data_IF_733122117901
#
_entry.id   IF_733122117901
#
_cell.length_a   1.000
_cell.length_b   1.000
_cell.length_c   1.000
_cell.angle_alpha   90.00
_cell.angle_beta   90.00
_cell.angle_gamma   90.00
#
_symmetry.space_group_name_H-M   'P 1'
#
loop_
_entity.id
_entity.type
_entity.pdbx_description
1 polymer ?
#
# COMPACT_ATOMS: atom_id res chain seq x y z
N UNK A 1 16.43 15.67 2.27
CA UNK A 1 15.94 14.81 1.19
C UNK A 1 16.73 13.74 2.60
N UNK A 2 16.48 12.55 3.02
CA UNK A 2 17.89 12.07 3.88
C UNK A 2 16.49 10.68 3.50
N UNK A 3 17.34 9.63 2.96
CA UNK A 3 17.13 7.85 2.74
C UNK A 3 17.00 7.38 3.61
N UNK A 4 18.26 7.39 4.72
CA UNK A 4 18.41 6.43 5.30
C UNK A 4 17.20 6.53 6.80
N UNK A 5 16.62 7.17 7.04
CA UNK A 5 15.72 7.26 7.47
C UNK A 5 14.58 6.07 7.78
N UNK A 6 14.85 5.23 6.11
CA UNK A 6 14.07 4.36 5.74
C UNK A 6 13.85 3.42 6.17
N UNK A 7 12.97 2.60 7.14
CA UNK A 7 13.19 1.21 7.49
C UNK A 7 13.11 0.08 6.37
N UNK A 8 13.35 -1.32 6.51
CA UNK A 8 12.82 -1.92 6.14
C UNK A 8 11.65 -1.96 5.32
N UNK A 9 10.54 -2.18 6.41
CA UNK A 9 9.41 -2.39 6.24
C UNK A 9 8.60 -0.64 5.11
N UNK A 10 9.03 0.12 5.05
CA UNK A 10 8.82 1.53 4.22
C UNK A 10 9.89 1.19 2.80
N UNK A 11 10.88 0.30 3.39
CA UNK A 11 11.51 0.07 1.20
C UNK A 11 10.44 -0.92 0.72
N UNK A 12 10.07 -2.02 1.39
CA UNK A 12 9.16 -2.84 1.12
C UNK A 12 7.80 -2.41 0.42
N UNK A 13 7.09 -1.65 1.28
CA UNK A 13 5.96 -0.91 1.11
C UNK A 13 6.13 0.02 -0.41
N UNK A 14 7.43 1.01 -0.21
CA UNK A 14 7.28 2.02 -0.95
C UNK A 14 7.16 1.33 -2.37
N UNK A 15 8.52 0.07 -2.41
CA UNK A 15 8.80 -0.76 -3.79
C UNK A 15 7.68 -1.24 -4.43
N UNK A 16 7.13 -2.05 -3.32
CA UNK A 16 5.87 -2.74 -3.80
C UNK A 16 4.51 -1.99 -4.35
N UNK A 17 4.36 -0.61 -3.58
CA UNK A 17 3.59 0.19 -4.18
C UNK A 17 3.88 1.06 -5.26
N UNK A 18 5.03 1.18 -5.53
CA UNK A 18 5.75 1.82 -6.88
C UNK A 18 5.04 0.71 -8.08
N UNK A 19 5.82 -0.57 -7.79
CA UNK A 19 5.25 -1.58 -8.72
C UNK A 19 4.01 -1.89 -8.95
N UNK A 20 2.48 -1.69 -7.80
CA UNK A 20 1.90 -1.50 -7.73
C UNK A 20 1.15 -0.66 -9.02
N UNK A 21 1.97 0.93 -8.87
CA UNK A 21 1.54 1.42 -9.60
C UNK A 21 0.91 1.35 -11.18
N UNK A 22 2.68 1.07 -11.83
CA UNK A 22 3.07 0.47 -12.82
C UNK A 22 2.36 -0.66 -13.61
N UNK A 23 2.09 -1.50 -12.41
CA UNK A 23 1.46 -2.73 -12.85
C UNK A 23 -0.15 -2.82 -12.91
N UNK A 24 -0.56 -1.71 -12.50
CA UNK A 24 -2.08 -0.68 -12.26
C UNK A 24 -2.27 -0.01 -14.03
N UNK A 25 -1.13 0.66 -14.27
CA UNK A 25 -1.43 1.61 -15.16
C UNK A 25 -1.06 0.67 -16.88
N UNK A 26 0.64 0.16 -16.32
CA UNK A 26 0.84 0.06 -17.81
C UNK A 26 1.03 -1.65 -18.33
N UNK A 27 0.94 -2.13 -17.26
CA UNK A 27 0.98 -4.38 -17.55
C UNK A 27 -0.85 -4.76 -18.24
N UNK A 28 -0.83 -5.51 -18.86
CA UNK A 28 -1.74 -5.87 -19.27
C UNK A 28 -2.43 -7.21 -18.28
N UNK A 29 -3.47 -6.09 -17.63
CA UNK A 29 -4.58 -7.54 -16.82
C UNK A 29 -5.66 -7.95 -17.73
N UNK A 30 -5.91 -7.72 -18.44
CA UNK A 30 -6.78 -8.36 -19.73
C UNK A 30 -6.31 -8.23 -20.74
N UNK A 31 -6.07 -9.76 -21.72
CA UNK A 31 -5.71 -9.24 -23.02
C UNK A 31 -6.64 -10.89 -23.77
N UNK A 32 -7.42 -10.12 -24.95
CA UNK A 32 -8.40 -10.28 -25.78
C UNK A 32 -7.74 -10.87 -27.28
N UNK A 33 -7.82 -11.92 -27.96
CA UNK A 33 -7.53 -12.16 -29.21
C UNK A 33 -8.64 -12.67 -29.94
N UNK A 34 -8.90 -11.88 -30.58
CA UNK A 34 -9.99 -12.00 -31.70
C UNK A 34 -10.08 -12.01 -33.28
N UNK A 35 -10.20 -12.79 -34.25
CA UNK A 35 -9.67 -12.73 -35.69
C UNK A 35 -7.90 -12.63 -36.22
N UNK A 36 -7.48 -13.16 -35.31
CA UNK A 36 -6.05 -11.85 -34.95
C UNK A 36 -5.93 -10.97 -34.82
N UNK A 37 -6.27 -9.90 -34.03
CA UNK A 37 -6.24 -8.86 -33.47
C UNK A 37 -6.33 -8.80 -31.98
N UNK A 38 -5.11 -8.43 -31.70
CA UNK A 38 -5.12 -8.14 -30.19
C UNK A 38 -5.29 -7.44 -29.58
N UNK A 39 -5.69 -6.74 -28.34
CA UNK A 39 -6.64 -6.19 -27.81
C UNK A 39 -5.69 -6.33 -26.27
N UNK A 40 -4.85 -4.74 -25.34
CA UNK A 40 -5.48 -5.02 -23.75
C UNK A 40 -5.25 -4.32 -23.47
N UNK A 41 -6.17 -4.39 -22.25
CA UNK A 41 -6.43 -3.49 -20.74
C UNK A 41 -5.54 -3.57 -19.84
N UNK A 42 -5.41 -2.15 -19.60
CA UNK A 42 -4.59 -1.90 -17.55
C UNK A 42 -5.47 -2.64 -16.70
N UNK A 43 -4.76 -2.41 -15.75
CA UNK A 43 -5.55 -2.50 -13.99
C UNK A 43 -6.53 -1.50 -13.83
N UNK A 44 -6.56 0.07 -14.68
CA UNK A 44 -7.43 0.83 -14.80
C UNK A 44 -8.55 1.15 -15.36
N UNK A 45 -8.56 0.05 -16.86
CA UNK A 45 -9.46 -0.11 -17.68
C UNK A 45 -10.46 -1.41 -17.22
N UNK A 46 -11.26 -1.11 -18.03
CA UNK A 46 -12.33 -2.25 -18.15
C UNK A 46 -11.91 -3.72 -18.24
N UNK A 47 -12.48 -4.48 -17.50
CA UNK A 47 -13.89 -4.51 -16.88
C UNK A 47 -13.79 -3.72 -15.15
N UNK A 48 -14.17 -3.56 -14.32
CA UNK A 48 -14.38 -3.44 -13.26
C UNK A 48 -13.35 -2.09 -12.88
N UNK A 49 -13.33 -1.18 -13.72
CA UNK A 49 -12.52 -0.17 -13.72
C UNK A 49 -12.26 0.64 -12.21
N UNK A 50 -13.61 0.41 -11.49
CA UNK A 50 -13.49 1.06 -10.48
C UNK A 50 -12.41 0.59 -9.18
N UNK A 51 -12.70 -0.51 -9.17
CA UNK A 51 -11.51 -1.31 -7.92
C UNK A 51 -10.33 -1.23 -8.39
N UNK A 52 -10.02 -1.11 -9.91
CA UNK A 52 -8.12 -0.95 -9.95
C UNK A 52 -8.28 0.54 -9.79
N UNK A 53 -8.68 1.47 -10.11
CA UNK A 53 -8.45 2.84 -9.61
C UNK A 53 -8.52 3.34 -8.25
N UNK A 54 -9.63 2.66 -7.58
CA UNK A 54 -9.33 3.27 -6.30
C UNK A 54 -8.29 2.19 -5.75
N UNK A 55 -7.55 1.18 -5.57
CA UNK A 55 -6.09 0.75 -5.88
C UNK A 55 -5.16 1.83 -5.76
N UNK A 56 -5.36 1.81 -7.37
CA UNK A 56 -4.14 3.26 -7.87
C UNK A 56 -3.64 4.11 -6.35
N UNK A 57 -4.97 5.09 -6.10
CA UNK A 57 -5.39 5.82 -5.53
C UNK A 57 -4.59 5.81 -4.28
N UNK A 58 -4.80 4.68 -3.75
CA UNK A 58 -4.43 4.26 -2.69
C UNK A 58 -3.12 3.76 -2.73
N UNK A 59 -2.28 3.51 -3.12
CA UNK A 59 -0.95 3.06 -3.43
C UNK A 59 -0.25 4.26 -3.63
N UNK A 60 -0.98 5.29 -4.29
CA UNK A 60 0.12 6.76 -4.35
C UNK A 60 -0.10 7.36 -3.15
N UNK A 61 -1.32 7.25 -2.60
CA UNK A 61 -1.67 7.51 -1.05
C UNK A 61 -0.31 7.43 -0.28
N UNK A 62 -0.02 6.07 -0.09
CA UNK A 62 0.85 5.22 0.98
C UNK A 62 2.28 5.68 0.10
N UNK A 63 2.78 5.80 -1.05
CA UNK A 63 3.90 6.08 -1.42
C UNK A 63 3.77 7.54 -1.20
N UNK A 64 2.96 8.53 -1.01
CA UNK A 64 3.05 9.99 -0.76
C UNK A 64 3.34 9.88 1.14
N UNK A 65 2.68 9.08 1.73
CA UNK A 65 2.95 8.91 3.02
C UNK A 65 3.65 8.64 3.81
N UNK A 66 4.45 7.78 2.61
CA UNK A 66 5.88 7.39 3.34
C UNK A 66 6.64 8.41 2.68
N UNK A 67 6.72 9.04 1.63
CA UNK A 67 7.97 10.41 1.18
C UNK A 67 7.75 11.45 2.40
N UNK A 68 6.41 11.83 2.76
CA UNK A 68 6.06 12.90 3.56
C UNK A 68 6.47 12.83 4.83
N UNK A 69 6.53 11.31 5.53
CA UNK A 69 6.91 11.62 7.06
C UNK A 69 8.24 10.91 7.01
N UNK A 70 9.20 10.24 6.08
CA UNK A 70 10.50 9.54 6.06
C UNK A 70 11.52 10.56 5.22
N UNK A 71 11.01 11.15 4.60
CA UNK A 71 12.22 12.24 3.47
C UNK A 71 12.01 13.18 3.57
N UNK A 72 10.54 13.96 4.08
CA UNK A 72 10.49 14.81 4.40
C UNK A 72 10.79 16.09 5.82
N UNK A 73 11.03 16.73 6.48
CA UNK A 73 10.62 16.91 7.56
C UNK A 73 9.01 17.55 7.92
N UNK A 74 8.26 17.51 6.98
CA UNK A 74 7.09 18.01 7.57
C UNK A 74 6.21 17.02 8.43
N UNK A 75 5.63 17.63 9.74
CA UNK A 75 5.32 17.11 10.55
C UNK A 75 3.30 17.07 9.86
N UNK A 76 2.98 15.94 10.04
CA UNK A 76 1.71 15.22 9.20
C UNK A 76 0.62 15.71 10.80
N UNK A 77 -0.96 16.26 10.64
CA UNK A 77 -1.41 16.05 11.90
C UNK A 77 -1.26 14.69 12.32
N UNK A 78 -1.94 14.93 13.90
CA UNK A 78 -2.24 13.95 14.86
C UNK A 78 -3.43 13.25 13.90
N UNK A 79 -3.78 11.78 13.98
CA UNK A 79 -4.91 10.80 13.69
C UNK A 79 -5.21 10.10 14.68
N UNK A 80 -5.91 9.49 14.86
CA UNK A 80 -6.59 8.38 16.00
C UNK A 80 -6.14 7.39 16.25
N UNK A 81 -5.60 6.58 15.22
CA UNK A 81 -5.05 5.81 14.74
C UNK A 81 -3.14 5.80 14.92
N UNK A 82 -2.02 5.38 15.34
CA UNK A 82 -0.85 5.42 14.87
C UNK A 82 -0.88 4.77 13.61
N UNK A 83 0.33 5.95 12.77
CA UNK A 83 0.20 5.99 11.47
C UNK A 83 0.66 4.54 11.06
N UNK A 84 1.87 3.91 11.50
CA UNK A 84 2.24 2.80 10.96
C UNK A 84 0.85 1.89 11.19
N UNK A 85 0.05 1.67 11.70
CA UNK A 85 -1.01 0.79 12.03
C UNK A 85 -2.34 0.97 10.65
N UNK A 86 -2.25 2.83 10.41
CA UNK A 86 -3.07 3.27 9.55
C UNK A 86 -2.37 2.71 7.90
N UNK A 87 -1.10 2.66 7.75
CA UNK A 87 -0.71 2.34 6.61
C UNK A 87 -0.77 0.72 6.40
N UNK A 88 -0.65 0.19 7.77
CA UNK A 88 -0.70 -1.57 7.65
C UNK A 88 -2.38 -1.57 6.93
N UNK A 89 -3.49 -0.99 7.68
CA UNK A 89 -4.82 -1.23 7.19
C UNK A 89 -4.86 -0.54 5.67
N UNK A 90 -4.26 0.14 5.37
CA UNK A 90 -4.17 0.75 3.75
C UNK A 90 -3.50 -0.22 2.99
N UNK A 91 -2.30 -0.72 2.82
CA UNK A 91 -1.61 -1.84 2.26
C UNK A 91 -2.72 -3.41 2.19
N UNK A 92 -3.42 -3.60 3.29
CA UNK A 92 -4.81 -4.30 3.54
C UNK A 92 -5.14 -3.71 2.30
N UNK A 93 -6.14 -2.65 2.51
CA UNK A 93 -7.27 -1.94 1.67
C UNK A 93 -6.59 -2.38 -0.05
N UNK A 94 -5.30 -1.93 -0.30
CA UNK A 94 -4.97 -2.16 -1.49
C UNK A 94 -5.23 -3.47 -2.05
N UNK A 95 -4.75 -4.10 -1.62
CA UNK A 95 -4.65 -5.98 -1.82
C UNK A 95 -5.89 -6.26 -2.08
N UNK A 96 -6.59 -6.12 -0.99
CA UNK A 96 -8.31 -6.78 -1.05
C UNK A 96 -9.03 -5.62 -2.51
N UNK A 97 -8.94 -4.22 -2.72
CA UNK A 97 -9.21 -4.02 -3.68
C UNK A 97 -9.11 -4.65 -4.86
N UNK A 98 -7.56 -5.22 -5.37
CA UNK A 98 -6.51 -6.13 -6.14
C UNK A 98 -7.85 -7.24 -6.58
N UNK A 99 -7.93 -8.22 -5.12
CA UNK A 99 -8.30 -9.18 -5.18
C UNK A 99 -9.67 -9.28 -5.48
N UNK A 100 -10.14 -7.99 -4.75
CA UNK A 100 -11.89 -8.04 -5.48
C UNK A 100 -12.44 -7.64 -7.01
N UNK A 101 -11.06 -7.33 -7.78
CA UNK A 101 -11.27 -6.50 -9.32
C UNK A 101 -10.96 -7.97 -9.96
N UNK A 102 -10.39 -8.55 -9.54
CA UNK A 102 -9.98 -10.47 -9.76
C UNK A 102 -11.01 -11.15 -9.43
N UNK A 103 -11.67 -11.43 -8.29
CA UNK A 103 -12.58 -12.16 -8.81
C UNK A 103 -13.95 -11.71 -9.26
N UNK A 104 -13.92 -10.42 -9.68
CA UNK A 104 -15.52 -9.65 -10.32
C UNK A 104 -15.05 -9.91 -11.26
N UNK A 105 -13.93 -10.03 -12.31
CA UNK A 105 -13.93 -10.76 -13.79
C UNK A 105 -12.32 -11.46 -13.69
N UNK A 106 -12.86 -12.82 -13.99
CA UNK A 106 -12.04 -14.00 -14.11
C UNK A 106 -11.61 -14.07 -15.69
N UNK A 107 -12.19 -13.46 -16.58
CA UNK A 107 -11.79 -13.50 -17.95
C UNK A 107 -10.37 -13.28 -18.69
N UNK A 108 -10.03 -13.77 -19.51
CA UNK A 108 -9.02 -13.41 -20.14
C UNK A 108 -7.71 -12.24 -19.64
N UNK A 109 -7.76 -13.14 -18.45
CA UNK A 109 -6.50 -12.58 -16.88
C UNK A 109 -5.09 -12.78 -18.00
N UNK A 110 -4.68 -11.46 -17.64
CA UNK A 110 -2.72 -11.09 -17.91
C UNK A 110 -1.76 -11.19 -17.06
N UNK A 111 -1.02 -11.16 -17.61
CA UNK A 111 0.75 -11.34 -16.26
C UNK A 111 0.15 -10.32 -15.77
N UNK A 112 -0.20 -9.01 -16.09
CA UNK A 112 -0.53 -8.11 -14.89
C UNK A 112 -1.71 -8.32 -13.93
N UNK A 113 -2.13 -9.32 -13.94
CA UNK A 113 -3.41 -9.41 -12.89
C UNK A 113 -2.58 -10.49 -11.74
N UNK A 114 -1.79 -11.26 -12.26
CA UNK A 114 -1.40 -12.41 -11.03
C UNK A 114 0.00 -11.68 -10.63
N UNK A 115 0.32 -10.43 -11.30
CA UNK A 115 1.88 -10.13 -10.30
C UNK A 115 1.14 -8.90 -9.72
N UNK A 116 -0.32 -8.18 -9.80
CA UNK A 116 -0.90 -7.82 -8.61
C UNK A 116 -1.05 -8.17 -7.21
N UNK A 117 -1.77 -9.73 -7.54
CA UNK A 117 -1.31 -10.18 -6.27
C UNK A 117 -0.14 -10.54 -5.18
N UNK A 118 1.13 -10.92 -6.27
CA UNK A 118 2.44 -10.65 -5.47
C UNK A 118 2.43 -9.35 -4.86
N UNK A 119 2.46 -8.55 -5.67
CA UNK A 119 2.39 -7.08 -5.37
C UNK A 119 1.99 -6.70 -3.95
N UNK A 120 0.24 -7.03 -3.76
CA UNK A 120 -0.58 -6.66 -3.03
C UNK A 120 -0.25 -7.59 -1.61
N UNK A 121 0.32 -8.82 -1.58
CA UNK A 121 1.13 -9.78 -0.60
C UNK A 121 2.27 -9.05 0.20
N UNK A 122 2.83 -8.38 -1.04
CA UNK A 122 3.95 -8.03 -0.92
C UNK A 122 4.02 -6.55 0.30
N UNK A 123 3.14 -6.05 -0.32
CA UNK A 123 2.72 -4.71 0.78
C UNK A 123 2.38 -5.01 1.91
N UNK A 124 1.23 -5.72 2.17
CA UNK A 124 0.74 -6.06 2.81
C UNK A 124 1.82 -6.25 4.36
N UNK A 125 3.08 -7.85 3.74
CA UNK A 125 4.10 -8.45 4.69
C UNK A 125 4.77 -6.72 4.82
N UNK A 126 4.69 -6.07 3.79
CA UNK A 126 6.21 -4.94 4.43
C UNK A 126 5.00 -3.88 5.81
N UNK A 127 3.60 -3.88 5.86
CA UNK A 127 2.70 -3.10 6.49
C UNK A 127 3.07 -4.10 7.62
N UNK A 128 2.78 -5.52 8.04
CA UNK A 128 3.11 -6.40 8.94
C UNK A 128 4.20 -6.04 9.60
N UNK A 129 5.38 -5.94 9.04
CA UNK A 129 6.89 -5.65 9.53
C UNK A 129 6.76 -4.39 10.80
N UNK A 130 6.18 -3.20 9.59
CA UNK A 130 6.22 -2.03 10.64
C UNK A 130 5.09 -1.20 11.16
N UNK A 131 4.24 -2.48 11.70
CA UNK A 131 3.08 -2.25 12.17
C UNK A 131 3.55 -1.67 13.80
N UNK A 132 4.56 -2.64 14.75
CA UNK A 132 5.31 -2.40 15.72
C UNK A 132 6.09 -1.35 15.79
N UNK A 133 6.32 -0.52 14.70
CA UNK A 133 7.57 0.56 15.39
C UNK A 133 6.68 2.12 15.69
N UNK A 134 5.40 1.47 15.16
CA UNK A 134 4.29 2.80 15.88
C UNK A 134 4.04 2.58 17.35
N UNK A 135 3.99 1.47 17.88
CA UNK A 135 3.51 1.82 19.30
C UNK A 135 4.35 2.40 20.46
N UNK A 136 5.75 1.77 19.83
CA UNK A 136 6.93 2.50 20.79
C UNK A 136 7.33 3.72 20.97
N UNK A 137 6.86 4.68 20.15
CA UNK A 137 6.87 6.33 20.47
C UNK A 137 5.72 6.57 20.96
N UNK A 138 4.32 5.63 21.17
CA UNK A 138 3.76 6.43 21.88
C UNK A 138 3.48 5.67 23.75
N UNK A 139 4.15 4.57 23.82
CA UNK A 139 5.05 4.25 25.01
C UNK A 139 5.64 5.25 26.10
N UNK A 140 6.58 5.69 25.12
CA UNK A 140 7.63 6.72 25.95
C UNK A 140 6.99 8.10 26.15
N UNK A 141 5.52 8.33 25.99
CA UNK A 141 4.95 9.08 26.98
C UNK A 141 4.09 9.18 28.13
N UNK A 142 3.83 7.47 27.69
CA UNK A 142 2.92 7.94 29.08
C UNK A 142 3.16 6.89 30.40
N UNK A 143 4.68 6.80 30.79
CA UNK A 143 5.71 6.45 31.65
C UNK A 143 6.35 7.51 32.63
N UNK A 144 5.81 8.55 32.93
CA UNK A 144 6.70 8.81 34.31
C UNK A 144 5.52 8.08 35.26
N UNK A 145 5.49 7.54 36.24
CA UNK A 145 4.94 7.23 37.41
C UNK A 145 5.78 7.72 38.50
N UNK A 146 5.16 9.48 38.71
CA UNK A 146 5.21 9.92 40.26
C UNK A 146 5.16 8.97 40.90
N UNK A 147 6.30 8.69 42.04
CA UNK A 147 5.80 7.58 43.19
C UNK A 147 5.22 8.39 44.31
N UNK A 148 4.26 7.78 45.26
CA UNK A 148 3.97 9.24 46.10
C UNK A 148 4.47 9.40 47.50
N UNK A 149 4.69 10.90 47.66
CA UNK A 149 5.52 11.56 48.68
C UNK A 149 4.86 10.87 49.88
N UNK A 150 5.12 10.19 50.99
CA UNK A 150 5.20 10.24 52.03
C UNK A 150 4.95 11.45 52.86
N UNK A 151 4.77 12.07 53.86
CA UNK A 151 4.68 12.91 54.36
C UNK A 151 4.40 14.77 54.14
#
# INVERSE_FOLDING_TARGET
MDLSKLTLSDKIIGGTAIAMVINLLFLPWHKVSMFGISETRSGVQSPNSFWGLLALLLALALIAVIIVRKVTDVELPEVPLPWGQLTFFATIAVGALVLIKLISETDFLGFGAYLAVLLGGGMIYGGFLGKDDADSSTSLGSGSGAPPTPF
#
